data_IF_992392272871
#
_entry.id   IF_992392272871
#
_cell.length_a   1.000
_cell.length_b   1.000
_cell.length_c   1.000
_cell.angle_alpha   90.00
_cell.angle_beta   90.00
_cell.angle_gamma   90.00
#
_symmetry.space_group_name_H-M   'P 1'
#
loop_
_entity.id
_entity.type
_entity.pdbx_description
1 polymer ?
#
# COMPACT_ATOMS: atom_id res chain seq x y z
N UNK A 1 25.73 -32.94 17.26
CA UNK A 1 25.65 -31.57 16.70
C UNK A 1 23.47 -31.38 16.39
N UNK A 2 22.99 -30.89 17.40
CA UNK A 2 21.67 -30.72 17.34
C UNK A 2 21.01 -29.19 16.27
N UNK A 3 20.36 -29.42 15.36
CA UNK A 3 20.26 -28.13 14.27
C UNK A 3 19.69 -27.02 15.50
N UNK A 4 19.92 -25.94 15.98
CA UNK A 4 18.74 -25.11 16.50
C UNK A 4 18.25 -24.14 15.48
N UNK A 5 17.25 -24.88 15.21
CA UNK A 5 16.46 -24.15 13.92
C UNK A 5 15.65 -22.78 15.31
N UNK A 6 16.51 -22.30 15.22
CA UNK A 6 15.96 -20.35 15.63
C UNK A 6 15.99 -19.25 14.89
N UNK A 7 15.02 -19.73 13.76
CA UNK A 7 14.76 -17.93 13.18
C UNK A 7 13.44 -18.29 13.76
N UNK A 8 13.11 -17.74 14.57
CA UNK A 8 11.80 -17.13 15.01
C UNK A 8 11.42 -15.93 14.82
N UNK A 9 10.96 -15.49 13.15
CA UNK A 9 11.06 -14.48 12.35
C UNK A 9 10.08 -13.47 13.45
N UNK A 10 9.50 -13.72 14.21
CA UNK A 10 8.75 -12.37 15.17
C UNK A 10 9.30 -12.89 16.42
N UNK A 11 9.96 -11.70 16.68
CA UNK A 11 10.80 -11.38 18.28
C UNK A 11 9.93 -10.58 19.14
N UNK A 12 10.17 -10.46 20.67
CA UNK A 12 9.55 -9.97 21.36
C UNK A 12 10.36 -8.32 21.39
N UNK A 13 9.85 -7.02 21.07
CA UNK A 13 10.07 -6.09 21.19
C UNK A 13 10.64 -5.05 22.20
N UNK A 14 11.28 -3.71 22.59
CA UNK A 14 11.69 -3.50 23.44
C UNK A 14 10.16 -3.24 24.32
N UNK A 15 9.40 -2.46 23.52
CA UNK A 15 8.23 -1.85 24.41
C UNK A 15 7.37 -3.09 24.59
N UNK A 16 6.46 -2.75 25.54
CA UNK A 16 5.68 -3.87 26.27
C UNK A 16 4.18 -4.43 25.24
N UNK A 17 4.46 -5.43 25.15
CA UNK A 17 3.30 -6.00 23.98
C UNK A 17 3.61 -6.10 22.44
N UNK A 18 5.13 -5.65 22.38
CA UNK A 18 5.72 -5.30 21.13
C UNK A 18 5.76 -6.53 20.29
N UNK A 19 5.66 -6.95 19.05
CA UNK A 19 6.16 -8.36 18.20
C UNK A 19 6.68 -7.22 17.31
N UNK A 20 8.15 -8.05 17.25
CA UNK A 20 8.89 -7.26 16.13
C UNK A 20 9.50 -8.32 14.95
N UNK A 21 9.63 -8.06 13.91
CA UNK A 21 9.69 -8.74 12.62
C UNK A 21 10.98 -7.93 11.56
N UNK A 22 11.91 -8.67 11.64
CA UNK A 22 13.04 -7.92 11.21
C UNK A 22 13.04 -8.48 9.35
N UNK A 23 12.57 -7.64 8.57
CA UNK A 23 12.60 -8.28 7.01
C UNK A 23 11.09 -7.62 6.32
N UNK A 24 10.15 -8.29 5.44
CA UNK A 24 9.63 -8.05 4.48
C UNK A 24 7.96 -9.20 4.88
N UNK A 25 7.13 -8.34 5.53
CA UNK A 25 6.29 -9.19 5.51
C UNK A 25 4.97 -9.01 4.64
N UNK A 26 4.86 -10.43 4.27
CA UNK A 26 3.70 -10.39 3.15
C UNK A 26 2.01 -11.36 4.14
N UNK A 27 1.26 -10.26 3.74
CA UNK A 27 -0.20 -11.24 3.93
C UNK A 27 -0.82 -11.37 2.90
N UNK A 28 -1.42 -12.90 2.63
CA UNK A 28 -1.37 -13.29 1.42
C UNK A 28 -0.51 -13.15 0.51
N UNK A 29 0.34 -13.09 0.43
CA UNK A 29 1.58 -13.16 -0.52
C UNK A 29 3.10 -14.13 -0.03
N UNK A 30 3.70 -14.53 -0.98
CA UNK A 30 4.93 -15.09 -0.12
C UNK A 30 6.12 -14.39 -1.03
N UNK A 31 5.77 -13.18 -2.01
CA UNK A 31 6.86 -12.34 -2.61
C UNK A 31 6.16 -10.99 -2.48
N UNK A 32 6.54 -10.51 -0.97
CA UNK A 32 6.09 -8.99 -0.72
C UNK A 32 7.45 -8.19 -1.65
N UNK A 33 7.33 -7.25 -2.26
CA UNK A 33 8.25 -5.86 -2.62
C UNK A 33 9.06 -4.92 -1.85
N UNK A 34 7.89 -4.70 -0.89
CA UNK A 34 8.09 -3.68 0.39
C UNK A 34 8.13 -4.27 1.50
N UNK A 35 8.33 -3.80 2.22
CA UNK A 35 8.48 -3.68 4.02
C UNK A 35 7.03 -4.73 4.17
N UNK A 36 5.58 -4.11 4.09
CA UNK A 36 4.71 -4.94 4.11
C UNK A 36 3.81 -4.74 3.35
N UNK A 37 3.22 -6.11 2.59
CA UNK A 37 2.48 -5.95 1.41
C UNK A 37 1.04 -6.86 1.88
N UNK A 38 0.69 -6.32 1.48
CA UNK A 38 -1.11 -6.81 2.05
C UNK A 38 -1.94 -7.47 0.65
N UNK A 39 -1.83 -8.61 0.19
CA UNK A 39 -2.82 -9.07 -0.95
C UNK A 39 -4.27 -9.39 -0.19
N UNK A 40 -4.84 -8.32 -0.09
CA UNK A 40 -6.32 -8.46 0.31
C UNK A 40 -6.54 -7.47 1.42
N UNK A 41 -7.38 -6.87 2.81
CA UNK A 41 -8.24 -5.73 3.16
C UNK A 41 -6.99 -5.61 4.37
N UNK A 42 -6.77 -4.64 4.86
CA UNK A 42 -6.31 -4.04 5.97
C UNK A 42 -7.90 -2.80 6.83
N UNK A 43 -7.99 -3.42 7.79
CA UNK A 43 -8.64 -2.89 8.75
C UNK A 43 -7.88 -2.00 9.80
N UNK A 44 -7.78 -0.77 9.51
CA UNK A 44 -6.85 -0.13 10.74
C UNK A 44 -7.67 0.80 11.61
N UNK A 45 -7.47 0.74 12.97
CA UNK A 45 -8.02 1.39 14.25
C UNK A 45 -7.32 2.39 14.51
N UNK A 46 -7.69 3.83 13.99
CA UNK A 46 -6.55 4.73 14.43
C UNK A 46 -5.65 5.73 13.25
N UNK A 47 -4.97 6.13 13.28
CA UNK A 47 -4.04 6.50 12.22
C UNK A 47 -3.33 5.77 11.54
N UNK A 48 -3.40 6.19 9.76
CA UNK A 48 -2.08 6.42 9.19
C UNK A 48 -1.33 7.60 9.06
N UNK A 49 -0.08 7.42 9.50
CA UNK A 49 0.82 8.57 9.39
C UNK A 49 1.04 8.99 8.15
N UNK A 50 0.62 9.70 7.34
CA UNK A 50 1.49 10.36 5.92
C UNK A 50 1.66 11.66 6.04
N UNK A 51 2.90 11.93 6.88
CA UNK A 51 2.95 13.51 7.08
C UNK A 51 3.56 14.22 5.48
N UNK A 52 2.96 15.34 5.05
CA UNK A 52 2.94 16.31 4.25
C UNK A 52 3.53 17.59 4.46
N UNK A 53 4.20 17.90 5.92
CA UNK A 53 4.12 18.97 6.19
C UNK A 53 5.81 19.57 6.50
N UNK A 54 6.27 20.45 5.69
CA UNK A 54 7.29 21.39 4.63
C UNK A 54 8.77 20.95 5.97
N UNK A 55 8.10 20.77 7.16
CA UNK A 55 9.17 20.42 7.96
C UNK A 55 10.08 19.20 8.08
N UNK A 56 8.93 18.43 7.32
CA UNK A 56 9.33 16.32 7.20
C UNK A 56 9.74 16.03 5.70
N UNK A 57 9.84 17.50 4.99
CA UNK A 57 10.08 17.57 3.27
C UNK A 57 11.64 18.24 3.01
N UNK A 58 12.31 17.49 2.57
CA UNK A 58 13.44 18.03 1.68
C UNK A 58 13.84 18.23 0.64
N UNK A 59 14.53 19.18 -0.20
CA UNK A 59 14.75 19.25 -1.66
C UNK A 59 13.55 19.57 -2.71
N UNK A 60 12.04 20.78 -1.64
CA UNK A 60 11.56 21.11 -2.28
C UNK A 60 11.68 21.31 -3.40
N UNK A 61 11.10 21.10 -4.78
CA UNK A 61 11.38 21.94 -5.94
C UNK A 61 9.97 21.91 -6.85
N UNK A 62 9.77 23.14 -7.20
CA UNK A 62 8.70 23.62 -8.07
C UNK A 62 9.20 22.85 -9.28
N UNK A 63 7.75 22.11 -9.63
CA UNK A 63 7.70 21.38 -11.32
C UNK A 63 7.00 22.33 -12.14
N UNK A 64 7.14 21.71 -13.82
CA UNK A 64 6.45 22.42 -14.79
C UNK A 64 5.19 21.92 -14.55
N UNK A 65 3.94 22.84 -13.89
CA UNK A 65 2.89 22.32 -14.23
C UNK A 65 1.87 21.81 -15.39
N UNK A 66 2.40 22.64 -16.55
CA UNK A 66 2.04 22.38 -17.99
C UNK A 66 2.11 20.73 -18.22
N UNK A 67 3.59 20.41 -17.72
CA UNK A 67 3.73 18.80 -17.89
C UNK A 67 2.71 18.10 -17.48
N UNK A 68 3.00 18.58 -15.94
CA UNK A 68 2.14 17.42 -15.00
C UNK A 68 0.70 17.18 -15.81
N UNK A 69 -0.28 18.67 -15.96
CA UNK A 69 -1.31 18.52 -16.81
C UNK A 69 -1.59 18.18 -18.04
N UNK A 70 0.04 18.09 -18.89
CA UNK A 70 -0.44 17.29 -19.96
C UNK A 70 -0.44 15.68 -19.31
N UNK A 71 0.22 14.95 -18.92
CA UNK A 71 0.41 14.03 -17.93
C UNK A 71 -1.08 13.37 -17.71
N UNK A 72 -1.33 14.37 -16.63
CA UNK A 72 -3.00 14.21 -15.97
C UNK A 72 -3.79 14.58 -17.10
N UNK A 73 -4.07 14.37 -18.35
CA UNK A 73 -4.93 14.56 -18.57
C UNK A 73 -5.05 13.65 -19.83
N UNK A 74 -3.87 12.70 -19.86
CA UNK A 74 -4.00 11.59 -20.62
C UNK A 74 -4.08 10.40 -20.19
N UNK A 75 -4.36 10.54 -18.72
CA UNK A 75 -4.47 9.38 -18.06
C UNK A 75 -6.76 9.56 -18.16
N UNK A 76 -7.09 8.30 -18.19
CA UNK A 76 -8.40 7.75 -18.51
C UNK A 76 -9.45 7.77 -17.14
N UNK A 77 -9.96 9.18 -16.95
CA UNK A 77 -10.99 8.90 -15.75
C UNK A 77 -11.74 8.08 -16.29
N UNK A 78 -12.45 6.79 -15.18
CA UNK A 78 -13.11 5.31 -15.66
C UNK A 78 -14.25 5.82 -14.75
N UNK A 79 -15.82 5.06 -14.74
CA UNK A 79 -16.83 5.15 -13.53
C UNK A 79 -16.62 2.81 -14.10
N UNK A 80 -16.38 2.47 -12.88
CA UNK A 80 -16.56 0.82 -13.09
C UNK A 80 -17.38 0.61 -11.77
N UNK A 81 -18.24 -1.09 -11.92
CA UNK A 81 -18.04 -1.72 -10.55
C UNK A 81 -17.19 -2.90 -10.74
N UNK A 82 -16.82 -2.64 -9.44
CA UNK A 82 -16.52 -4.20 -8.82
C UNK A 82 -17.22 -5.25 -8.93
N UNK A 83 -16.45 -6.63 -9.85
CA UNK A 83 -17.24 -7.98 -9.85
C UNK A 83 -17.86 -8.25 -8.58
N UNK A 84 -19.13 -9.06 -8.48
CA UNK A 84 -19.43 -9.04 -7.02
C UNK A 84 -18.53 -9.93 -6.23
N UNK A 85 -18.25 -10.66 -6.75
CA UNK A 85 -16.99 -11.75 -6.14
C UNK A 85 -16.09 -11.44 -5.53
N UNK A 86 -15.52 -10.47 -6.21
CA UNK A 86 -14.38 -9.27 -5.80
C UNK A 86 -14.98 -8.69 -4.68
N UNK A 87 -16.13 -7.89 -4.88
CA UNK A 87 -16.39 -7.03 -3.44
C UNK A 87 -16.74 -7.28 -2.46
N UNK A 88 -17.22 -8.87 -2.74
CA UNK A 88 -17.73 -9.43 -1.41
C UNK A 88 -16.57 -9.89 -0.04
N UNK A 89 -15.76 -10.62 -1.11
CA UNK A 89 -14.18 -11.06 -0.66
C UNK A 89 -13.16 -10.18 -0.09
N UNK A 90 -13.70 -8.88 -0.94
CA UNK A 90 -12.85 -7.45 -0.29
C UNK A 90 -13.88 -6.75 0.32
N UNK A 91 -14.64 -7.23 1.00
CA UNK A 91 -15.80 -6.35 2.16
C UNK A 91 -15.86 -4.90 1.33
N UNK A 92 -16.46 -4.63 0.21
CA UNK A 92 -16.50 -3.25 -0.58
C UNK A 92 -17.67 -3.58 -0.48
N UNK A 93 -18.18 -2.32 0.70
CA UNK A 93 -19.84 -1.98 0.85
C UNK A 93 -20.19 -1.05 -0.65
N UNK A 94 -19.89 -0.47 -1.19
CA UNK A 94 -19.45 0.56 -2.80
C UNK A 94 -18.97 0.04 -3.83
N UNK A 95 -19.58 -0.80 -4.49
CA UNK A 95 -18.88 -1.40 -5.68
C UNK A 95 -19.01 -0.66 -7.17
N UNK A 96 -19.51 0.37 -7.02
CA UNK A 96 -19.57 1.52 -7.67
C UNK A 96 -18.73 2.53 -7.67
N UNK A 97 -17.56 2.99 -8.36
CA UNK A 97 -17.03 3.90 -7.95
C UNK A 97 -15.79 4.50 -9.41
N UNK A 98 -15.56 5.77 -9.16
CA UNK A 98 -14.84 6.59 -10.37
C UNK A 98 -13.31 6.86 -10.09
N UNK A 99 -12.60 6.52 -11.27
CA UNK A 99 -10.94 6.05 -10.78
C UNK A 99 -10.17 6.37 -11.85
N UNK A 100 -9.42 5.46 -11.95
CA UNK A 100 -8.23 5.39 -12.86
C UNK A 100 -8.00 3.56 -12.90
N UNK A 101 -7.46 3.19 -14.10
CA UNK A 101 -6.81 1.50 -14.45
C UNK A 101 -5.83 1.90 -13.77
N UNK A 102 -5.07 1.31 -13.51
CA UNK A 102 -3.47 1.14 -12.48
C UNK A 102 -2.43 0.45 -13.93
N UNK A 103 -2.56 -0.27 -14.39
CA UNK A 103 -2.20 -0.48 -15.92
C UNK A 103 -1.81 0.52 -17.04
N UNK A 104 -3.26 1.33 -17.29
CA UNK A 104 -2.85 2.27 -18.43
C UNK A 104 -2.09 3.69 -17.80
N UNK A 105 -2.55 3.75 -16.34
CA UNK A 105 -1.42 5.06 -15.55
C UNK A 105 -0.19 4.55 -16.08
N UNK A 106 0.29 3.64 -15.47
CA UNK A 106 1.68 2.82 -15.23
C UNK A 106 2.16 3.02 -16.92
N UNK A 107 1.56 3.32 -18.20
CA UNK A 107 1.85 3.09 -19.40
C UNK A 107 2.10 4.12 -20.36
N UNK A 108 1.59 5.33 -19.15
CA UNK A 108 1.74 7.24 -19.55
C UNK A 108 3.20 7.85 -18.90
#
# INVERSE_FOLDING_TARGET
QFETDSDTLWQRGSAPDAAVCHGRVGINTDSPDEALVVCGNAKVMGAIMQPSDNRAKQNVQEVDSEQLLKRINQMRIVEFDYRPEFASNMGIDHTHQTGVIAQEVKEL
#
